data_IF_330780820525
#
_entry.id   IF_330780820525
#
_cell.length_a   1.000
_cell.length_b   1.000
_cell.length_c   1.000
_cell.angle_alpha   90.00
_cell.angle_beta   90.00
_cell.angle_gamma   90.00
#
_symmetry.space_group_name_H-M   'P 1'
#
loop_
_entity.id
_entity.type
_entity.pdbx_description
1 polymer ?
#
# COMPACT_ATOMS: atom_id res chain seq x y z
N UNK A 1 29.87 17.24 28.50
CA UNK A 1 28.72 17.41 29.90
C UNK A 1 27.09 16.77 29.71
N UNK A 2 26.93 15.81 30.91
CA UNK A 2 25.88 14.80 30.48
C UNK A 2 24.31 15.45 30.06
N UNK A 3 24.45 16.53 30.12
CA UNK A 3 23.13 17.54 29.59
C UNK A 3 23.03 17.56 28.04
N UNK A 4 24.55 17.78 27.56
CA UNK A 4 24.55 17.74 25.90
C UNK A 4 24.44 16.76 25.34
N UNK A 5 24.96 15.59 25.92
CA UNK A 5 24.47 14.29 25.42
C UNK A 5 23.14 14.03 25.62
N UNK A 6 22.61 14.35 26.50
CA UNK A 6 21.20 14.28 26.82
C UNK A 6 20.44 14.33 25.33
N UNK A 7 20.46 15.98 25.56
CA UNK A 7 19.74 17.03 24.27
C UNK A 7 20.04 16.21 23.23
N UNK A 8 21.90 15.52 22.87
CA UNK A 8 21.93 14.97 21.50
C UNK A 8 20.91 13.66 21.30
N UNK A 9 21.38 13.29 22.45
CA UNK A 9 20.00 11.66 22.05
C UNK A 9 18.38 12.01 22.00
N UNK A 10 17.81 13.17 22.56
CA UNK A 10 16.67 13.63 22.25
C UNK A 10 16.36 13.95 21.02
N UNK A 11 17.62 14.68 20.39
CA UNK A 11 17.43 15.71 19.19
C UNK A 11 17.28 14.20 17.79
N UNK A 12 18.28 13.30 18.30
CA UNK A 12 18.15 12.41 17.06
C UNK A 12 17.22 11.22 17.11
N UNK A 13 16.38 11.13 18.73
CA UNK A 13 15.53 10.50 18.68
C UNK A 13 13.96 10.75 17.60
N UNK A 14 14.36 12.50 17.95
CA UNK A 14 13.23 13.54 17.41
C UNK A 14 13.33 13.09 15.62
N UNK A 15 14.46 13.23 15.38
CA UNK A 15 14.89 12.75 14.20
C UNK A 15 14.73 11.75 13.67
N UNK A 16 14.91 10.74 14.00
CA UNK A 16 14.53 9.14 13.98
C UNK A 16 12.74 9.35 13.56
N UNK A 17 12.06 9.69 14.25
CA UNK A 17 10.66 9.57 14.50
C UNK A 17 10.00 10.41 13.20
N UNK A 18 10.80 11.57 13.05
CA UNK A 18 10.31 12.55 11.89
C UNK A 18 10.21 11.15 10.58
N UNK A 19 11.88 10.66 10.45
CA UNK A 19 12.37 9.99 9.18
C UNK A 19 11.71 8.96 8.93
N UNK A 20 10.95 8.28 10.07
CA UNK A 20 9.89 7.18 10.28
C UNK A 20 8.55 7.55 9.73
N UNK A 21 8.20 8.45 9.95
CA UNK A 21 6.72 9.16 9.44
C UNK A 21 6.89 9.93 7.96
N UNK A 22 7.83 10.47 7.68
CA UNK A 22 8.07 10.32 6.10
C UNK A 22 8.45 9.37 5.08
N UNK A 23 9.21 8.00 5.56
CA UNK A 23 8.95 7.04 4.83
C UNK A 23 7.60 6.52 5.09
N UNK A 24 6.78 6.27 5.75
CA UNK A 24 5.31 5.81 5.74
C UNK A 24 4.52 6.70 4.93
N UNK A 25 4.75 8.08 5.03
CA UNK A 25 4.00 8.84 4.19
C UNK A 25 4.72 8.35 2.89
N UNK A 26 5.65 8.13 2.12
CA UNK A 26 6.40 7.67 1.08
C UNK A 26 5.56 6.38 0.55
N UNK A 27 6.04 5.32 1.47
CA UNK A 27 5.38 4.09 1.13
C UNK A 27 3.71 4.46 1.26
N UNK A 28 3.19 5.46 1.69
CA UNK A 28 1.34 4.87 1.53
C UNK A 28 1.25 5.90 -0.08
N UNK A 29 1.50 6.56 0.01
CA UNK A 29 1.46 7.35 -1.22
C UNK A 29 2.48 6.66 -2.52
N UNK A 30 3.18 5.90 -2.52
CA UNK A 30 3.55 5.28 -3.69
C UNK A 30 2.11 3.67 -3.66
N UNK A 31 2.04 3.17 -2.63
CA UNK A 31 0.70 1.59 -2.81
C UNK A 31 -0.35 2.65 -3.39
N UNK A 32 -1.17 3.69 -3.02
CA UNK A 32 -2.31 4.25 -3.82
C UNK A 32 -1.76 4.50 -5.22
N UNK A 33 -0.63 4.95 -5.48
CA UNK A 33 -0.58 5.14 -6.77
C UNK A 33 -0.73 3.24 -7.83
N UNK A 34 0.47 2.48 -7.30
CA UNK A 34 -0.48 1.24 -7.22
C UNK A 34 -1.19 0.45 -7.25
N UNK A 35 -2.09 1.06 -6.08
CA UNK A 35 -3.36 0.80 -6.19
C UNK A 35 -4.06 0.90 -7.61
N UNK A 36 -4.38 2.70 -7.87
CA UNK A 36 -4.81 3.10 -9.09
C UNK A 36 -4.68 2.66 -10.11
N UNK A 37 -3.14 2.40 -10.51
CA UNK A 37 -3.03 1.53 -11.68
C UNK A 37 -3.11 0.35 -11.78
N UNK A 38 -3.34 -0.60 -11.22
CA UNK A 38 -4.04 -1.38 -10.88
C UNK A 38 -5.99 -1.98 -10.88
N UNK A 39 -6.21 -0.42 -10.23
CA UNK A 39 -8.05 -0.37 -10.53
C UNK A 39 -7.80 -0.38 -11.90
N UNK A 40 -6.91 0.60 -12.49
CA UNK A 40 -7.21 1.13 -14.33
C UNK A 40 -7.06 -0.36 -15.01
N UNK A 41 -6.25 -1.32 -15.14
CA UNK A 41 -5.66 -2.34 -15.61
C UNK A 41 -6.98 -3.34 -15.37
N UNK A 42 -7.36 -3.62 -13.72
CA UNK A 42 -8.32 -4.24 -13.85
C UNK A 42 -9.86 -4.11 -14.69
N UNK A 43 -9.74 -3.12 -14.53
CA UNK A 43 -11.30 -2.67 -15.66
C UNK A 43 -11.02 -2.65 -17.11
N UNK A 44 -9.91 -2.71 -17.46
CA UNK A 44 -9.95 -2.39 -18.87
C UNK A 44 -9.74 -4.05 -19.04
N UNK A 45 -8.89 -4.94 -18.09
CA UNK A 45 -9.30 -6.38 -18.41
C UNK A 45 -10.66 -7.09 -17.77
N UNK A 46 -11.30 -6.22 -17.22
CA UNK A 46 -12.97 -6.58 -17.27
C UNK A 46 -13.36 -6.58 -18.43
N UNK A 47 -13.54 -5.12 -18.74
CA UNK A 47 -14.52 -4.82 -20.10
C UNK A 47 -13.80 -5.71 -21.42
N UNK A 48 -12.21 -6.24 -21.46
CA UNK A 48 -11.59 -6.59 -22.36
C UNK A 48 -12.30 -8.07 -22.22
N UNK A 49 -12.97 -8.70 -20.92
CA UNK A 49 -12.92 -10.64 -20.75
C UNK A 49 -14.61 -10.29 -21.01
N UNK A 50 -15.55 -9.22 -20.64
CA UNK A 50 -17.25 -8.90 -21.12
C UNK A 50 -16.87 -9.08 -22.66
N UNK A 51 -16.41 -8.06 -23.20
CA UNK A 51 -16.71 -8.63 -24.80
C UNK A 51 -15.98 -9.65 -24.93
N UNK A 52 -15.01 -10.51 -24.27
CA UNK A 52 -14.67 -11.62 -25.02
C UNK A 52 -15.49 -12.83 -25.01
N UNK A 53 -16.34 -12.74 -23.49
CA UNK A 53 -17.53 -13.66 -23.47
C UNK A 53 -18.25 -13.51 -24.28
N UNK A 54 -18.90 -12.09 -24.73
CA UNK A 54 -19.88 -12.10 -26.00
C UNK A 54 -19.57 -12.15 -27.57
N UNK A 55 -18.13 -11.79 -27.61
CA UNK A 55 -17.83 -12.71 -28.69
C UNK A 55 -17.40 -14.09 -29.01
N UNK A 56 -17.42 -15.12 -27.65
CA UNK A 56 -17.47 -16.71 -27.56
C UNK A 56 -18.59 -17.24 -27.76
N UNK A 57 -19.34 -16.59 -27.38
CA UNK A 57 -21.48 -16.57 -27.57
C UNK A 57 -21.70 -16.76 -29.01
N UNK A 58 -20.80 -15.50 -29.59
CA UNK A 58 -21.39 -15.37 -31.28
C UNK A 58 -20.40 -16.23 -31.89
N UNK A 59 -19.65 -17.43 -31.40
CA UNK A 59 -18.36 -18.37 -32.34
C UNK A 59 -17.49 -17.38 -32.86
N UNK A 60 -17.19 -15.64 -32.79
CA UNK A 60 -16.42 -15.09 -33.31
C UNK A 60 -15.21 -15.24 -32.71
N UNK A 61 -14.56 -16.17 -31.71
CA UNK A 61 -13.25 -16.33 -30.87
C UNK A 61 -13.40 -17.47 -30.61
N UNK A 62 -12.24 -18.46 -30.30
CA UNK A 62 -12.09 -20.03 -29.76
C UNK A 62 -12.55 -19.47 -28.29
N UNK A 63 -12.24 -20.78 -27.45
CA UNK A 63 -12.43 -21.25 -26.39
C UNK A 63 -10.86 -20.94 -25.39
N UNK A 64 -10.11 -20.91 -26.44
CA UNK A 64 -8.13 -20.85 -25.86
C UNK A 64 -8.24 -18.97 -25.87
N UNK A 65 -8.63 -18.42 -26.64
CA UNK A 65 -9.24 -17.01 -26.53
C UNK A 65 -9.56 -16.58 -25.47
N UNK A 66 -10.95 -16.85 -25.15
CA UNK A 66 -11.75 -16.43 -24.29
C UNK A 66 -11.10 -17.12 -22.57
N UNK A 67 -10.40 -18.32 -22.93
CA UNK A 67 -9.59 -18.21 -21.30
C UNK A 67 -8.42 -17.72 -21.37
N UNK A 68 -7.92 -17.00 -22.34
CA UNK A 68 -6.82 -16.20 -22.09
C UNK A 68 -7.29 -14.82 -21.70
N UNK A 69 -8.19 -13.72 -22.13
CA UNK A 69 -9.11 -13.24 -21.80
C UNK A 69 -9.26 -13.18 -20.20
N UNK A 70 -10.15 -14.32 -19.56
CA UNK A 70 -10.30 -14.26 -18.51
C UNK A 70 -9.33 -14.87 -17.32
N UNK A 71 -8.41 -15.13 -17.73
CA UNK A 71 -7.10 -15.47 -16.67
C UNK A 71 -6.05 -13.87 -17.07
N UNK A 72 -6.58 -13.38 -17.44
CA UNK A 72 -6.00 -11.89 -17.81
C UNK A 72 -6.57 -10.76 -16.68
N UNK A 73 -8.33 -11.41 -16.68
CA UNK A 73 -8.66 -10.65 -15.53
C UNK A 73 -8.36 -11.38 -14.30
N UNK A 74 -8.55 -12.54 -14.10
CA UNK A 74 -7.83 -13.22 -13.06
C UNK A 74 -6.87 -12.45 -11.73
N UNK A 75 -5.51 -12.76 -12.87
CA UNK A 75 -3.89 -11.76 -12.49
C UNK A 75 -4.62 -10.61 -12.29
N UNK A 76 -5.54 -9.23 -12.76
CA UNK A 76 -5.54 -7.85 -12.83
C UNK A 76 -6.18 -8.24 -11.56
N UNK A 77 -7.22 -9.24 -11.33
CA UNK A 77 -8.16 -8.96 -9.77
C UNK A 77 -6.94 -9.76 -8.61
N UNK A 78 -6.71 -10.44 -9.00
CA UNK A 78 -4.99 -10.68 -7.98
C UNK A 78 -4.07 -9.29 -7.52
N UNK A 79 -3.44 -8.77 -8.61
CA UNK A 79 -3.15 -7.63 -8.33
C UNK A 79 -3.30 -6.47 -7.74
N UNK A 80 -4.53 -5.98 -8.14
CA UNK A 80 -5.89 -5.15 -7.30
C UNK A 80 -5.73 -5.30 -6.03
N UNK A 81 -6.18 -6.39 -5.54
CA UNK A 81 -6.38 -6.81 -4.59
C UNK A 81 -4.81 -7.03 -3.26
N UNK A 82 -3.92 -7.27 -3.93
CA UNK A 82 -2.50 -7.42 -3.46
C UNK A 82 -2.46 -5.54 -3.29
N UNK A 83 -2.31 -4.72 -4.16
CA UNK A 83 -2.14 -3.56 -4.25
C UNK A 83 -3.15 -2.83 -2.68
N UNK A 84 -4.75 -2.76 -2.97
CA UNK A 84 -5.33 -2.68 -1.87
C UNK A 84 -5.02 -3.33 -0.40
N UNK A 85 -4.20 -4.39 -0.26
CA UNK A 85 -3.77 -4.63 1.25
C UNK A 85 -2.60 -3.81 1.01
N UNK A 86 -0.85 -3.77 0.24
CA UNK A 86 -0.31 -3.27 0.47
C UNK A 86 -1.00 -1.54 0.93
N UNK A 87 -1.77 -1.03 0.56
CA UNK A 87 -2.41 0.38 1.26
C UNK A 87 -2.80 0.20 2.39
N UNK A 88 -3.38 -0.91 2.96
CA UNK A 88 -3.92 -1.16 4.52
C UNK A 88 -2.96 -1.13 4.63
N UNK A 89 -1.85 -1.75 5.04
CA UNK A 89 -0.47 -2.14 5.55
C UNK A 89 0.50 -0.63 5.68
N UNK A 90 0.22 -0.32 4.55
CA UNK A 90 1.11 1.09 4.45
C UNK A 90 0.36 2.28 5.63
N UNK A 91 -0.55 2.15 5.88
CA UNK A 91 -1.80 2.84 6.56
C UNK A 91 -1.29 2.66 8.34
N UNK A 92 -1.41 1.21 7.90
CA UNK A 92 -0.94 0.57 9.42
C UNK A 92 0.40 0.84 10.13
N UNK A 93 1.45 1.21 9.06
CA UNK A 93 3.02 1.08 9.55
C UNK A 93 2.83 2.83 9.79
N UNK A 94 2.57 3.81 9.02
CA UNK A 94 2.13 5.40 9.66
C UNK A 94 1.16 5.19 10.92
N UNK A 95 0.47 4.87 10.86
CA UNK A 95 0.09 4.85 12.44
C UNK A 95 0.62 4.27 13.54
N UNK A 96 1.36 3.64 13.04
CA UNK A 96 2.29 2.92 14.10
C UNK A 96 3.51 3.77 14.40
N UNK A 97 4.02 4.74 13.24
CA UNK A 97 5.15 5.62 13.13
C UNK A 97 4.67 7.08 13.95
N UNK A 98 3.21 7.07 13.75
CA UNK A 98 2.69 8.22 14.13
C UNK A 98 2.68 8.07 16.36
N UNK A 99 2.03 7.05 16.56
CA UNK A 99 1.23 6.00 17.49
C UNK A 99 3.02 6.09 18.62
N UNK A 100 3.69 5.23 17.67
CA UNK A 100 4.93 5.03 18.22
C UNK A 100 5.56 6.08 18.94
N UNK A 101 5.56 7.61 18.01
CA UNK A 101 6.08 8.77 18.91
C UNK A 101 5.13 9.10 20.10
N UNK A 102 4.40 9.00 19.92
CA UNK A 102 3.35 9.42 21.02
C UNK A 102 3.73 8.29 22.79
N UNK A 103 3.76 6.89 22.40
CA UNK A 103 4.21 6.02 23.16
C UNK A 103 5.32 6.73 23.87
N UNK A 104 6.40 7.06 23.66
CA UNK A 104 7.89 7.17 23.90
C UNK A 104 7.85 8.49 24.67
N UNK A 105 6.77 9.20 24.32
CA UNK A 105 6.78 10.56 25.20
C UNK A 105 5.87 10.54 26.47
N UNK A 106 5.15 9.12 26.65
CA UNK A 106 4.55 8.90 27.83
C UNK A 106 5.40 7.87 28.63
N UNK A 107 6.29 7.31 28.37
CA UNK A 107 7.19 6.38 29.59
C UNK A 107 8.10 7.16 29.90
N UNK A 108 8.12 8.53 30.13
CA UNK A 108 9.02 9.18 30.80
C UNK A 108 8.41 8.61 32.18
N UNK A 109 9.82 8.16 32.88
CA UNK A 109 9.28 7.73 34.66
C UNK A 109 9.35 9.23 35.00
N UNK A 110 7.75 9.20 35.79
CA UNK A 110 7.65 10.63 36.25
C UNK A 110 8.64 10.17 37.93
N UNK A 111 9.59 10.82 37.75
CA UNK A 111 10.90 10.80 39.01
C UNK A 111 9.79 12.04 39.71
N UNK A 112 9.30 11.20 40.78
CA UNK A 112 8.79 11.89 41.89
C UNK A 112 10.21 12.30 43.24
#
# INVERSE_FOLDING_TARGET
>A
AATDAAFAAYKQSVLGALEDVENGMASLDSARRRKIEFATAYEASNNAAILARSQYQSGLIDFQTLSSSETTLLNASNSLASAQSDEIMAIAQLYNALGGGWQNMDDRPHEQ
#
